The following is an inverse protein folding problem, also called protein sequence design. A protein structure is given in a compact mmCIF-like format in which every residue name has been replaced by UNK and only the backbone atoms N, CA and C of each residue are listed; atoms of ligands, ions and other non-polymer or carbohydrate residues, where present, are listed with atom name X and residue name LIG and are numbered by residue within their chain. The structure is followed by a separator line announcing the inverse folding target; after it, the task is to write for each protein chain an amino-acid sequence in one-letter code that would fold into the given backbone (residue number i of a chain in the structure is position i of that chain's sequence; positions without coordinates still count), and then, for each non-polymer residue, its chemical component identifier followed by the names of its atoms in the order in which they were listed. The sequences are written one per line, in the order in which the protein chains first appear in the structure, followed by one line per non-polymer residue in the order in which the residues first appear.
data_IF_112197743608
#
_entry.id   IF_112197743608
#
_cell.length_a   1.000
_cell.length_b   1.000
_cell.length_c   1.000
_cell.angle_alpha   90.00
_cell.angle_beta   90.00
_cell.angle_gamma   90.00
#
_symmetry.space_group_name_H-M   'P 1'
#
loop_
_entity.id
_entity.type
_entity.pdbx_description
1 polymer ?
#
# COMPACT_ATOMS: atom_id res chain seq x y z
N UNK A 1 18.48 -2.01 -20.47
CA UNK A 1 17.32 -1.21 -21.05
C UNK A 1 17.83 0.35 -21.73
N UNK A 2 17.12 1.01 -22.40
CA UNK A 2 17.10 2.40 -22.86
C UNK A 2 16.98 3.33 -21.81
N UNK A 3 17.21 4.44 -21.60
CA UNK A 3 16.86 4.94 -20.73
C UNK A 3 15.58 5.84 -21.67
N UNK A 4 14.92 6.34 -20.85
CA UNK A 4 13.63 7.06 -21.03
C UNK A 4 13.20 8.09 -19.78
N UNK A 5 12.09 8.90 -20.32
CA UNK A 5 12.30 9.78 -19.59
C UNK A 5 10.02 9.24 -19.05
N UNK A 6 9.73 8.41 -19.82
CA UNK A 6 8.75 7.83 -19.22
C UNK A 6 8.66 6.07 -19.78
N UNK A 7 8.22 5.38 -18.85
CA UNK A 7 8.29 3.83 -18.29
C UNK A 7 6.63 3.26 -18.20
N UNK A 8 6.45 2.22 -18.79
CA UNK A 8 5.23 1.64 -19.00
C UNK A 8 5.52 0.71 -17.42
N UNK A 9 4.73 0.37 -16.58
CA UNK A 9 4.77 -0.35 -15.53
C UNK A 9 4.00 -2.07 -15.46
N UNK A 10 4.54 -2.29 -16.47
CA UNK A 10 3.63 -3.51 -17.08
C UNK A 10 2.87 -4.59 -15.58
N UNK A 11 3.86 -4.33 -14.47
CA UNK A 11 3.43 -5.16 -13.58
C UNK A 11 2.14 -5.12 -12.72
N UNK A 12 1.70 -3.72 -12.78
CA UNK A 12 0.31 -3.10 -11.71
C UNK A 12 -0.17 -3.45 -12.66
N UNK A 13 -1.11 -4.36 -11.93
CA UNK A 13 -2.42 -4.79 -12.49
C UNK A 13 -3.58 -3.90 -12.08
N UNK A 14 -4.53 -3.13 -12.64
CA UNK A 14 -5.46 -1.66 -12.77
C UNK A 14 -6.75 -2.46 -11.78
N UNK A 15 -6.47 -3.34 -11.60
CA UNK A 15 -8.23 -4.02 -10.58
C UNK A 15 -7.19 -4.10 -9.63
N UNK A 16 -6.24 -4.15 -9.13
CA UNK A 16 -5.20 -4.68 -8.00
C UNK A 16 -5.40 -3.82 -6.63
N UNK A 17 -5.58 -3.90 -5.64
CA UNK A 17 -5.32 -3.03 -4.84
C UNK A 17 -3.59 -2.68 -4.18
N UNK A 18 -3.46 -4.21 -4.08
CA UNK A 18 -1.74 -4.14 -3.70
C UNK A 18 -1.15 -3.04 -5.17
N UNK A 19 -0.99 -3.35 -6.36
CA UNK A 19 -0.37 -2.87 -7.08
C UNK A 19 -0.61 -1.46 -7.34
N UNK A 20 -2.13 -0.56 -7.04
CA UNK A 20 -1.92 0.58 -6.71
C UNK A 20 -1.31 1.34 -5.59
N UNK A 21 -1.25 0.61 -4.59
CA UNK A 21 -0.57 0.91 -2.96
C UNK A 21 0.93 1.00 -3.92
N UNK A 22 1.24 -0.07 -4.36
CA UNK A 22 3.13 -0.52 -4.79
C UNK A 22 2.87 1.09 -5.99
N UNK A 23 2.51 1.81 -6.55
CA UNK A 23 2.29 2.51 -8.11
C UNK A 23 2.89 3.90 -6.58
N UNK A 24 1.68 3.74 -5.34
CA UNK A 24 2.03 5.02 -4.49
C UNK A 24 3.28 5.17 -3.86
N UNK A 25 3.77 4.17 -3.66
CA UNK A 25 5.31 3.78 -3.05
C UNK A 25 5.70 3.89 -3.74
N UNK A 26 6.31 3.85 -5.07
CA UNK A 26 7.09 3.63 -6.01
C UNK A 26 7.54 5.31 -6.26
N UNK A 27 5.83 6.61 -6.51
CA UNK A 27 6.32 7.87 -6.54
C UNK A 27 7.13 8.07 -5.36
N UNK A 28 6.31 8.08 -4.04
CA UNK A 28 7.31 8.10 -2.97
C UNK A 28 8.52 7.86 -2.51
N UNK A 29 8.50 7.01 -3.28
CA UNK A 29 9.85 6.03 -2.79
C UNK A 29 10.91 6.98 -3.92
N UNK A 30 10.85 7.34 -4.44
CA UNK A 30 11.84 7.93 -5.65
C UNK A 30 11.84 8.92 -5.50
N UNK A 31 10.99 9.85 -4.89
CA UNK A 31 10.78 11.47 -4.54
C UNK A 31 11.60 11.75 -3.00
N UNK A 32 11.83 10.55 -2.11
CA UNK A 32 12.33 10.30 -0.80
C UNK A 32 14.01 10.33 -1.27
N UNK A 33 14.24 9.42 -2.59
CA UNK A 33 15.57 9.33 -2.61
C UNK A 33 16.46 9.83 -3.09
N UNK A 34 15.54 10.98 -4.87
CA UNK A 34 16.00 11.61 -5.72
C UNK A 34 14.95 12.67 -5.97
N UNK A 35 14.38 13.65 -5.78
CA UNK A 35 13.45 14.82 -5.27
C UNK A 35 13.21 15.12 -7.06
N UNK A 36 14.91 15.60 -7.81
CA UNK A 36 14.37 15.66 -8.89
C UNK A 36 14.52 14.75 -9.93
N UNK A 37 13.97 13.71 -9.58
CA UNK A 37 13.16 12.79 -10.79
C UNK A 37 12.12 13.41 -11.06
N UNK A 38 11.37 14.42 -10.11
CA UNK A 38 10.04 14.37 -10.17
C UNK A 38 8.84 13.24 -10.71
N UNK A 39 8.59 12.53 -9.74
CA UNK A 39 8.14 11.29 -10.08
C UNK A 39 6.55 11.72 -10.30
N UNK A 40 6.04 11.56 -11.50
CA UNK A 40 4.55 11.53 -11.63
C UNK A 40 4.15 10.03 -12.43
N UNK A 41 2.77 9.29 -12.18
CA UNK A 41 2.04 8.40 -13.04
C UNK A 41 1.12 9.49 -13.56
N UNK A 42 0.80 8.13 -14.64
CA UNK A 42 -0.53 8.30 -15.30
C UNK A 42 -1.23 6.63 -15.63
N UNK A 43 -2.05 6.41 -16.45
CA UNK A 43 -2.89 5.32 -17.40
C UNK A 43 -2.55 5.54 -18.43
N UNK A 44 -2.11 4.19 -19.01
CA UNK A 44 -2.01 4.36 -20.41
C UNK A 44 -3.18 3.99 -20.82
N UNK A 45 -4.26 4.53 -21.09
CA UNK A 45 -5.70 4.07 -21.21
C UNK A 45 -5.89 3.20 -22.68
N UNK A 46 -5.00 4.27 -23.77
CA UNK A 46 -5.49 3.82 -24.94
C UNK A 46 -4.54 2.80 -25.49
N UNK A 47 -3.43 2.46 -24.76
CA UNK A 47 -3.09 1.15 -25.11
C UNK A 47 -2.84 -0.33 -24.81
N UNK A 48 -3.85 -1.28 -24.72
CA UNK A 48 -3.66 -2.48 -23.97
C UNK A 48 -2.90 -3.43 -23.80
N UNK A 49 -2.49 -4.02 -22.62
CA UNK A 49 -3.63 -3.88 -21.65
C UNK A 49 -3.40 -2.58 -20.73
N UNK A 50 -4.20 -2.20 -20.26
CA UNK A 50 -4.31 -1.09 -19.06
C UNK A 50 -2.94 -1.21 -18.27
N UNK A 51 -2.00 -0.33 -18.05
CA UNK A 51 -1.05 -0.42 -17.11
C UNK A 51 -0.89 1.10 -16.81
N UNK A 52 -0.02 1.34 -15.71
CA UNK A 52 0.46 2.91 -15.13
C UNK A 52 1.83 2.91 -15.69
N UNK A 53 1.96 4.16 -15.98
CA UNK A 53 2.67 4.81 -16.75
C UNK A 53 3.59 5.93 -16.06
N UNK A 54 4.82 5.83 -15.75
CA UNK A 54 5.99 6.26 -15.11
C UNK A 54 6.47 7.54 -16.02
N UNK A 55 5.99 8.82 -15.37
CA UNK A 55 6.85 9.91 -16.27
C UNK A 55 7.88 10.48 -15.27
N UNK A 56 8.82 10.93 -15.78
CA UNK A 56 10.05 11.57 -14.78
C UNK A 56 10.80 12.68 -15.73
N UNK A 57 11.45 13.29 -14.81
CA UNK A 57 11.76 14.69 -15.16
C UNK A 57 13.21 14.79 -16.41
N UNK A 58 13.69 13.58 -16.32
CA UNK A 58 14.70 13.21 -17.07
C UNK A 58 14.90 11.89 -17.06
N UNK A 59 15.97 11.32 -18.41
CA UNK A 59 15.85 9.86 -18.72
C UNK A 59 16.84 8.99 -17.56
N UNK A 60 15.91 7.94 -17.61
CA UNK A 60 16.70 6.68 -16.72
C UNK A 60 16.32 5.90 -17.28
N UNK A 61 17.35 4.64 -17.09
CA UNK A 61 16.69 3.04 -17.57
C UNK A 61 15.99 2.42 -15.97
N UNK A 62 15.46 1.28 -16.50
CA UNK A 62 14.22 0.70 -15.77
C UNK A 62 14.97 0.38 -14.22
N UNK A 63 16.57 -0.40 -14.34
CA UNK A 63 17.35 -0.57 -13.66
C UNK A 63 17.67 0.44 -12.65
N UNK A 64 17.98 2.24 -13.03
CA UNK A 64 18.04 2.49 -12.28
C UNK A 64 16.30 3.41 -11.36
N UNK A 65 15.80 3.23 -12.15
CA UNK A 65 14.57 3.15 -11.44
C UNK A 65 14.35 2.48 -10.01
N UNK A 66 14.33 0.98 -10.48
CA UNK A 66 14.56 0.13 -8.99
C UNK A 66 15.77 -0.06 -8.21
N UNK A 67 16.73 0.81 -8.32
CA UNK A 67 17.49 1.07 -7.75
C UNK A 67 17.41 2.20 -6.67
N UNK A 68 16.76 3.45 -7.27
CA UNK A 68 16.73 4.65 -6.71
C UNK A 68 15.49 4.82 -5.68
N UNK A 69 14.51 3.69 -6.42
CA UNK A 69 12.92 2.90 -5.20
C UNK A 69 13.95 2.27 -4.20
N UNK A 70 14.75 1.20 -4.24
CA UNK A 70 15.33 0.32 -3.14
C UNK A 70 15.42 1.48 -2.49
N UNK A 71 16.58 2.17 -2.61
CA UNK A 71 17.33 3.07 -1.49
C UNK A 71 16.36 4.01 -0.82
N UNK A 72 15.36 4.69 -1.87
CA UNK A 72 13.64 5.60 -0.99
C UNK A 72 13.12 4.70 -0.05
N UNK A 73 12.94 3.11 -0.49
CA UNK A 73 12.12 2.67 0.57
C UNK A 73 13.61 1.97 1.82
N UNK A 74 14.72 2.04 1.90
CA UNK A 74 15.61 1.53 2.68
C UNK A 74 14.96 3.16 3.55
N UNK A 75 15.30 4.37 3.45
CA UNK A 75 15.59 5.54 3.92
C UNK A 75 13.48 5.71 4.64
N UNK A 76 12.88 5.66 4.31
CA UNK A 76 11.33 5.25 4.43
C UNK A 76 11.55 4.75 5.50
N UNK A 77 11.91 3.11 5.60
CA UNK A 77 11.47 1.99 6.11
C UNK A 77 12.49 2.25 7.30
N UNK A 78 13.36 2.88 7.79
CA UNK A 78 14.24 3.49 9.23
C UNK A 78 13.55 4.24 9.97
N UNK A 79 12.34 4.59 9.45
CA UNK A 79 11.15 5.88 10.47
C UNK A 79 9.92 4.60 10.42
N UNK A 80 10.04 3.33 10.17
CA UNK A 80 8.63 2.65 10.58
C UNK A 80 8.89 1.87 11.67
N UNK A 81 8.92 2.50 13.24
CA UNK A 81 8.97 2.28 14.53
C UNK A 81 8.12 2.04 15.30
N UNK A 82 7.41 1.50 15.85
CA UNK A 82 6.57 0.80 16.75
C UNK A 82 6.66 1.18 18.41
N UNK A 83 7.47 1.65 18.87
CA UNK A 83 7.79 1.23 20.20
C UNK A 83 7.54 -0.73 20.78
N UNK A 84 8.20 -1.18 19.90
CA UNK A 84 7.81 -3.16 20.16
C UNK A 84 6.88 -3.10 20.15
N UNK A 85 5.29 -2.31 19.81
CA UNK A 85 4.28 -2.49 19.63
C UNK A 85 4.38 -3.46 18.12
N UNK A 86 3.36 -4.51 18.29
CA UNK A 86 3.07 -5.24 16.68
C UNK A 86 2.12 -5.26 16.74
N UNK A 87 0.74 -4.66 17.03
CA UNK A 87 -0.75 -4.32 16.40
C UNK A 87 -0.84 -2.81 16.98
N UNK A 88 -1.87 -2.59 15.90
CA UNK A 88 -2.47 -1.47 16.27
C UNK A 88 -3.40 -1.51 17.60
N UNK A 89 -2.93 -1.62 18.85
CA UNK A 89 -3.87 -1.92 20.07
C UNK A 89 -3.51 -0.61 21.08
N UNK A 90 -3.71 0.59 20.34
CA UNK A 90 -3.35 1.65 21.02
C UNK A 90 -4.47 1.75 21.83
N UNK A 91 -4.30 2.74 23.20
CA UNK A 91 -5.56 3.60 23.83
C UNK A 91 -5.94 4.56 23.19
N UNK A 92 -6.72 5.29 23.20
CA UNK A 92 -7.25 6.67 23.00
C UNK A 92 -6.05 7.69 23.39
N UNK A 93 -5.51 7.69 24.71
CA UNK A 93 -4.67 8.23 25.06
C UNK A 93 -3.11 8.27 24.57
N UNK A 94 -2.51 6.81 24.52
CA UNK A 94 -1.59 6.51 24.00
C UNK A 94 -1.80 7.02 21.91
N UNK A 95 -2.67 6.75 21.68
CA UNK A 95 -2.52 7.37 19.90
C UNK A 95 -2.41 8.91 20.14
N UNK A 96 -3.11 9.75 20.76
CA UNK A 96 -3.24 11.22 21.14
C UNK A 96 -1.44 11.30 21.73
N UNK A 97 -1.39 10.68 22.00
CA UNK A 97 0.51 11.41 22.51
C UNK A 97 1.17 11.34 21.65
N UNK A 98 1.54 10.17 21.08
CA UNK A 98 1.90 9.42 19.54
C UNK A 98 2.15 10.77 18.56
N UNK A 99 0.68 10.89 18.46
CA UNK A 99 0.58 11.47 17.26
C UNK A 99 0.91 12.94 17.48
N UNK A 100 0.29 13.48 18.59
CA UNK A 100 1.01 15.28 19.22
C UNK A 100 2.30 14.91 19.24
N UNK A 101 2.74 14.27 19.81
CA UNK A 101 4.45 14.15 20.11
C UNK A 101 5.29 14.15 18.29
N UNK A 102 4.87 13.22 17.38
CA UNK A 102 5.91 13.34 16.36
C UNK A 102 5.18 14.23 15.25
N UNK A 103 3.88 14.95 15.44
CA UNK A 103 3.56 16.09 14.83
C UNK A 103 4.25 17.43 15.65
N UNK A 104 4.56 17.62 16.15
CA UNK A 104 5.63 18.39 17.36
C UNK A 104 6.84 18.48 17.18
N UNK A 105 7.39 17.15 16.94
CA UNK A 105 8.82 16.98 16.33
C UNK A 105 9.45 16.98 15.01
N UNK A 106 8.31 17.31 14.05
CA UNK A 106 8.04 17.64 12.45
C UNK A 106 9.23 18.83 12.43
N UNK A 107 10.57 18.73 12.24
CA UNK A 107 11.66 18.69 10.84
C UNK A 107 11.01 17.82 10.18
N UNK A 108 11.82 18.15 8.47
CA UNK A 108 11.52 17.48 7.56
C UNK A 108 12.12 16.13 7.53
N UNK A 109 12.60 15.59 8.53
CA UNK A 109 13.22 14.06 8.55
C UNK A 109 12.29 12.96 9.58
N UNK A 110 10.81 13.42 9.86
CA UNK A 110 9.82 12.96 10.32
C UNK A 110 8.53 13.01 10.06
N UNK A 111 8.32 13.80 8.77
CA UNK A 111 7.02 13.96 7.95
C UNK A 111 6.59 12.53 7.74
N UNK A 112 7.32 11.69 6.74
CA UNK A 112 7.09 10.90 7.15
C UNK A 112 6.58 9.37 7.80
N UNK A 113 7.01 9.32 9.04
CA UNK A 113 5.95 8.82 10.32
C UNK A 113 5.21 9.68 10.52
N UNK A 114 4.92 10.42 10.78
CA UNK A 114 3.59 11.32 11.08
C UNK A 114 2.80 10.95 9.85
N UNK A 115 2.95 11.00 8.55
CA UNK A 115 2.25 10.73 7.39
C UNK A 115 1.55 9.09 7.32
N UNK A 116 2.44 8.19 7.96
CA UNK A 116 2.20 6.47 7.93
C UNK A 116 0.99 7.01 9.50
N UNK A 117 1.76 6.98 10.36
CA UNK A 117 1.01 6.91 11.63
C UNK A 117 -0.60 7.67 11.43
N UNK A 118 -0.54 8.65 11.02
CA UNK A 118 -1.99 9.44 10.73
C UNK A 118 -2.71 8.70 9.32
N UNK A 119 -1.95 7.83 8.87
CA UNK A 119 -3.16 6.68 7.47
C UNK A 119 -3.33 5.60 8.60
N UNK A 120 -2.52 4.90 9.59
CA UNK A 120 -2.88 3.76 10.63
C UNK A 120 -4.28 4.42 11.73
N UNK A 121 -3.82 5.06 11.79
CA UNK A 121 -5.21 5.79 13.36
C UNK A 121 -5.19 7.14 13.99
N UNK A 122 -6.00 6.91 14.41
CA UNK A 122 -6.74 8.31 15.01
C UNK A 122 -7.58 8.42 16.31
N UNK A 123 -7.28 9.02 17.43
CA UNK A 123 -8.11 9.37 18.58
C UNK A 123 -9.49 9.73 18.52
N UNK A 124 -9.86 10.22 17.45
CA UNK A 124 -11.26 10.26 17.05
C UNK A 124 -11.93 8.74 17.08
N UNK A 125 -11.44 7.83 16.30
CA UNK A 125 -12.29 6.24 15.88
C UNK A 125 -11.70 5.74 17.18
N UNK A 126 -12.38 5.21 18.12
CA UNK A 126 -12.39 4.32 19.36
C UNK A 126 -13.22 3.00 18.75
N UNK A 127 -13.09 2.34 19.06
CA UNK A 127 -13.77 0.73 18.81
C UNK A 127 -14.35 0.41 19.60
N UNK A 128 -14.33 0.36 21.40
CA UNK A 128 -14.76 0.33 22.36
C UNK A 128 -15.09 1.49 23.53
N UNK A 129 -15.91 2.06 23.82
CA UNK A 129 -16.22 3.04 24.94
C UNK A 129 -15.68 3.01 26.34
N UNK A 130 -15.74 1.45 26.92
CA UNK A 130 -15.49 0.89 27.95
C UNK A 130 -13.76 1.01 28.06
N UNK A 131 -13.21 0.47 26.81
CA UNK A 131 -11.47 0.19 26.92
C UNK A 131 -10.72 0.98 26.05
N UNK A 132 -11.75 2.04 25.31
CA UNK A 132 -10.91 2.77 24.80
C UNK A 132 -9.77 2.83 23.60
N UNK A 133 -10.04 1.52 22.84
CA UNK A 133 -8.67 1.31 21.77
C UNK A 133 -9.14 1.85 20.55
N UNK A 134 -7.94 1.99 19.89
CA UNK A 134 -8.10 2.79 18.47
C UNK A 134 -8.81 1.93 17.89
N UNK A 135 -9.70 2.25 17.12
CA UNK A 135 -10.02 1.30 15.73
C UNK A 135 -9.04 1.36 14.56
N UNK A 136 -8.14 0.53 14.19
CA UNK A 136 -7.42 0.80 13.45
C UNK A 136 -8.18 1.15 12.12
N UNK A 137 -7.25 1.39 10.71
CA UNK A 137 -7.41 1.82 9.58
C UNK A 137 -7.93 0.47 8.84
N UNK A 138 -8.79 0.48 7.96
CA UNK A 138 -9.92 -0.84 7.07
C UNK A 138 -9.00 -1.22 6.45
N UNK A 139 -7.76 -0.71 6.02
CA UNK A 139 -6.80 -1.40 5.36
C UNK A 139 -5.52 -2.54 6.15
N UNK A 140 -5.88 -2.63 7.72
CA UNK A 140 -4.79 -3.54 8.03
C UNK A 140 -5.89 -4.70 8.32
N UNK A 141 -5.43 -5.36 7.82
CA UNK A 141 -6.68 -6.77 7.01
C UNK A 141 -6.18 -7.98 8.10
N UNK A 142 -4.86 -7.63 8.99
CA UNK A 142 -4.41 -8.97 9.93
C UNK A 142 -4.49 -8.61 11.02
N UNK A 143 -5.64 -7.64 11.86
CA UNK A 143 -5.96 -7.38 13.48
C UNK A 143 -6.92 -8.34 13.56
N UNK A 144 -6.56 -9.17 14.75
CA UNK A 144 -7.30 -10.06 15.60
C UNK A 144 -6.68 -11.43 15.33
N UNK A 145 -6.28 -11.71 14.10
CA UNK A 145 -5.49 -13.02 13.52
C UNK A 145 -4.36 -13.70 14.28
N UNK A 146 -4.52 -13.96 15.62
CA UNK A 146 -3.75 -14.67 16.31
C UNK A 146 -1.60 -14.24 16.10
N UNK A 147 -1.15 -14.96 15.58
CA UNK A 147 0.51 -14.18 15.31
C UNK A 147 0.57 -13.47 14.41
N UNK A 148 -0.62 -12.85 13.43
CA UNK A 148 -0.38 -12.25 12.45
C UNK A 148 -0.10 -10.32 12.83
N UNK A 149 0.41 -10.11 13.21
CA UNK A 149 1.29 -9.06 13.56
C UNK A 149 0.90 -8.00 12.79
N UNK A 150 0.14 -6.76 12.34
CA UNK A 150 0.32 -5.71 11.02
C UNK A 150 1.58 -4.69 11.24
N UNK A 151 1.62 -4.47 12.60
CA UNK A 151 3.21 -3.15 12.77
C UNK A 151 4.21 -3.97 12.52
N UNK A 152 4.57 -5.53 13.15
CA UNK A 152 5.81 -6.26 12.95
C UNK A 152 6.10 -6.23 11.11
N UNK A 153 4.97 -6.37 10.33
CA UNK A 153 5.16 -6.55 9.21
C UNK A 153 5.35 -5.96 8.57
N UNK A 154 4.54 -4.05 8.91
CA UNK A 154 4.93 -3.20 8.52
C UNK A 154 5.84 -2.37 8.40
N UNK A 155 6.71 -2.55 9.76
CA UNK A 155 8.01 -2.69 9.78
C UNK A 155 9.31 -3.55 9.17
N UNK A 156 8.70 -4.37 9.24
CA UNK A 156 9.68 -5.60 8.47
C UNK A 156 9.58 -5.80 7.26
N UNK A 157 8.71 -5.94 6.31
CA UNK A 157 8.41 -5.92 4.96
C UNK A 157 9.29 -5.06 4.39
N UNK A 158 9.23 -3.80 4.82
CA UNK A 158 9.86 -3.25 3.69
C UNK A 158 11.36 -3.47 3.86
N UNK A 159 11.92 -3.40 4.79
CA UNK A 159 13.30 -3.59 5.78
C UNK A 159 14.02 -4.53 4.96
N UNK A 160 13.03 -6.53 4.38
CA UNK A 160 13.91 -7.18 3.71
C UNK A 160 14.10 -7.24 2.54
N UNK A 161 14.99 -6.59 2.01
CA UNK A 161 15.66 -6.20 0.86
C UNK A 161 14.92 -6.90 -0.54
N UNK A 162 15.22 -8.29 0.02
CA UNK A 162 14.98 -9.50 -1.20
C UNK A 162 14.09 -10.79 -0.57
N UNK A 163 13.70 -11.73 -1.24
CA UNK A 163 12.95 -12.40 -0.67
C UNK A 163 13.67 -13.59 -0.48
N UNK A 164 13.58 -14.51 0.26
CA UNK A 164 14.70 -15.76 0.31
C UNK A 164 15.00 -16.73 -1.03
N UNK A 165 16.24 -16.94 -1.13
CA UNK A 165 16.70 -17.62 -2.06
C UNK A 165 15.82 -18.57 -3.15
N UNK A 166 15.34 -18.24 -4.39
CA UNK A 166 14.51 -19.23 -5.27
C UNK A 166 15.45 -20.27 -5.73
N UNK A 167 14.85 -21.63 -5.62
CA UNK A 167 15.22 -22.93 -5.62
C UNK A 167 16.18 -23.70 -4.59
N UNK A 168 16.41 -24.52 -4.91
CA UNK A 168 17.44 -25.20 -4.05
C UNK A 168 18.95 -25.34 -4.42
N UNK A 169 19.59 -25.79 -3.51
CA UNK A 169 21.19 -25.90 -3.04
C UNK A 169 21.82 -25.22 -4.22
N UNK A 170 22.81 -25.52 -5.39
CA UNK A 170 23.92 -24.94 -5.99
C UNK A 170 23.04 -23.92 -7.03
N UNK A 171 22.01 -24.32 -7.44
CA UNK A 171 21.21 -23.62 -8.46
C UNK A 171 20.23 -23.00 -7.87
N UNK A 172 19.98 -22.14 -6.50
CA UNK A 172 19.50 -21.21 -5.83
C UNK A 172 19.98 -19.49 -6.63
N UNK A 173 19.18 -19.14 -7.14
CA UNK A 173 18.98 -17.59 -7.31
C UNK A 173 18.81 -16.35 -5.85
N UNK A 174 19.59 -15.80 -5.71
CA UNK A 174 19.55 -14.68 -4.70
C UNK A 174 19.04 -13.79 -5.72
N UNK A 175 18.47 -12.31 -5.22
CA UNK A 175 17.85 -11.61 -5.82
C UNK A 175 18.73 -10.51 -5.16
N UNK A 176 18.50 -9.34 -5.77
CA UNK A 176 19.05 -8.03 -5.28
C UNK A 176 17.79 -7.25 -4.58
N UNK A 177 17.84 -6.11 -4.23
CA UNK A 177 16.78 -5.55 -3.93
C UNK A 177 16.42 -4.67 -5.15
N UNK A 178 17.03 -3.98 -5.75
CA UNK A 178 17.18 -3.41 -7.09
C UNK A 178 16.21 -4.41 -8.17
N UNK A 179 16.48 -5.86 -7.98
CA UNK A 179 16.02 -6.90 -9.01
C UNK A 179 14.36 -6.89 -8.28
N UNK A 180 14.67 -7.29 -7.21
CA UNK A 180 13.29 -7.70 -6.87
C UNK A 180 12.37 -7.00 -6.88
N UNK A 181 12.51 -5.27 -6.77
CA UNK A 181 11.60 -4.44 -7.66
C UNK A 181 11.46 -4.26 -8.86
N UNK A 182 12.44 -4.35 -9.35
CA UNK A 182 12.37 -4.49 -11.42
C UNK A 182 11.33 -5.45 -11.94
N UNK A 183 11.13 -7.09 -10.93
CA UNK A 183 10.57 -7.73 -11.00
C UNK A 183 8.72 -7.34 -10.90
N UNK A 184 8.54 -6.80 -9.68
CA UNK A 184 7.40 -5.97 -9.54
C UNK A 184 6.79 -5.64 -9.87
N UNK A 185 7.99 -4.57 -11.14
CA UNK A 185 7.20 -2.99 -11.90
C UNK A 185 7.03 -3.21 -13.01
N UNK A 186 8.24 -4.17 -13.73
CA UNK A 186 7.96 -4.73 -14.70
C UNK A 186 7.68 -5.76 -15.87
N UNK A 187 7.14 -6.68 -14.85
CA UNK A 187 7.27 -8.27 -15.33
C UNK A 187 5.69 -8.29 -14.13
N UNK A 188 5.08 -9.64 -15.28
CA UNK A 188 3.56 -10.39 -14.62
C UNK A 188 4.12 -10.76 -13.61
N UNK A 189 3.52 -10.69 -12.39
CA UNK A 189 3.63 -11.18 -10.98
C UNK A 189 3.69 -12.64 -10.92
N UNK A 190 4.62 -13.40 -10.38
CA UNK A 190 4.54 -14.22 -10.38
C UNK A 190 4.44 -15.19 -9.05
N UNK A 191 4.23 -14.16 -7.72
CA UNK A 191 3.79 -14.63 -6.33
C UNK A 191 3.82 -16.13 -5.97
N UNK A 192 5.18 -16.06 -6.32
CA UNK A 192 5.98 -17.40 -5.81
C UNK A 192 6.78 -17.00 -4.22
N UNK A 193 7.26 -15.59 -4.30
CA UNK A 193 7.76 -15.24 -2.94
C UNK A 193 7.43 -16.10 -1.90
N UNK A 194 8.30 -16.85 -0.35
CA UNK A 194 7.46 -16.65 0.77
C UNK A 194 7.85 -16.30 1.86
N UNK A 195 7.38 -15.32 1.67
CA UNK A 195 7.60 -13.65 2.14
C UNK A 195 6.55 -13.40 2.90
N UNK A 196 6.24 -12.38 3.82
CA UNK A 196 4.96 -11.80 4.45
C UNK A 196 3.99 -10.58 3.51
N UNK A 197 2.94 -10.99 3.80
CA UNK A 197 1.66 -10.07 2.82
C UNK A 197 1.13 -9.03 3.63
N UNK A 198 0.34 -8.39 3.16
CA UNK A 198 -0.76 -7.61 3.70
C UNK A 198 -1.97 -7.80 3.39
N UNK A 199 -2.38 -9.09 2.48
CA UNK A 199 -3.51 -9.55 2.33
C UNK A 199 -4.30 -8.37 1.04
N UNK A 200 -3.35 -7.15 0.49
CA UNK A 200 -3.87 -6.20 -0.74
C UNK A 200 -4.15 -7.18 -1.87
N UNK A 201 -3.47 -8.17 -2.13
CA UNK A 201 -3.53 -8.66 -3.58
C UNK A 201 -4.74 -9.61 -3.63
N UNK A 202 -5.76 -9.17 -4.42
CA UNK A 202 -6.80 -10.15 -5.05
C UNK A 202 -6.49 -11.71 -5.26
N UNK A 203 -5.59 -11.67 -5.57
CA UNK A 203 -4.63 -13.06 -6.27
C UNK A 203 -4.11 -13.82 -5.50
N UNK A 204 -3.74 -13.47 -4.08
CA UNK A 204 -3.01 -14.19 -3.11
C UNK A 204 -3.74 -15.11 -2.69
N UNK A 205 -2.58 -16.46 -2.59
CA UNK A 205 -3.42 -17.79 -2.31
C UNK A 205 -3.99 -17.66 -1.06
N UNK A 206 -5.33 -18.02 -0.63
CA UNK A 206 -6.16 -17.41 0.21
C UNK A 206 -6.72 -19.06 1.01
N UNK A 207 -5.63 -19.77 0.32
CA UNK A 207 -6.09 -21.29 0.75
C UNK A 207 -5.45 -21.21 2.44
N UNK A 208 -4.90 -20.47 2.54
CA UNK A 208 -4.09 -20.17 4.40
C UNK A 208 -5.43 -19.93 4.95
N UNK A 209 -6.32 -19.10 4.77
CA UNK A 209 -7.50 -19.24 5.47
C UNK A 209 -8.44 -21.21 6.07
N UNK A 210 -7.72 -21.90 5.62
CA UNK A 210 -8.56 -22.83 5.74
C UNK A 210 -7.57 -23.89 6.29
N UNK A 211 -6.03 -23.98 6.19
CA UNK A 211 -5.15 -24.96 6.71
C UNK A 211 -4.76 -25.06 7.86
N UNK A 212 -5.11 -26.10 8.65
CA UNK A 212 -4.95 -26.18 10.32
C UNK A 212 -3.11 -26.74 9.98
N UNK A 213 -2.21 -25.55 10.53
CA UNK A 213 -1.04 -25.65 10.62
C UNK A 213 -0.30 -23.88 11.47
N UNK A 214 1.04 -24.21 11.85
CA UNK A 214 1.18 -23.13 12.40
C UNK A 214 1.37 -22.39 11.28
N UNK A 215 0.82 -20.92 11.07
CA UNK A 215 1.43 -19.83 10.21
C UNK A 215 2.35 -18.93 10.73
N UNK A 216 3.52 -19.86 11.51
CA UNK A 216 5.08 -19.24 11.57
C UNK A 216 6.61 -19.81 10.86
N UNK A 217 5.74 -20.94 10.07
CA UNK A 217 6.14 -22.31 9.27
C UNK A 217 6.30 -21.34 8.02
N UNK A 218 7.62 -22.14 7.55
CA UNK A 218 7.62 -21.08 6.00
C UNK A 218 6.85 -21.97 4.72
N UNK A 219 6.32 -23.40 5.60
CA UNK A 219 5.37 -23.91 4.53
C UNK A 219 4.47 -23.11 4.31
N UNK A 220 3.67 -22.44 5.31
CA UNK A 220 1.99 -21.55 5.64
C UNK A 220 2.32 -20.48 5.25
N UNK A 221 3.75 -20.00 4.71
CA UNK A 221 3.73 -18.39 4.37
C UNK A 221 2.92 -18.41 3.01
N UNK A 222 2.15 -17.38 2.79
CA UNK A 222 1.25 -16.59 1.85
C UNK A 222 2.35 -16.74 0.71
N UNK A 223 2.57 -17.25 -0.29
CA UNK A 223 3.19 -16.74 -1.58
C UNK A 223 2.97 -15.67 -2.55
N UNK A 224 3.88 -14.44 -2.60
CA UNK A 224 3.05 -13.30 -2.46
C UNK A 224 4.28 -12.42 -3.79
N UNK A 225 3.99 -11.66 -4.18
CA UNK A 225 5.41 -10.12 -5.00
C UNK A 225 5.69 -9.67 -3.89
N UNK A 226 7.11 -10.03 -2.93
CA UNK A 226 7.44 -9.40 -2.53
C UNK A 226 7.98 -7.72 -2.33
N UNK A 227 8.23 -7.85 -3.64
CA UNK A 227 8.95 -6.30 -4.30
C UNK A 227 7.19 -5.26 -4.00
N UNK A 228 6.29 -5.87 -5.04
CA UNK A 228 4.76 -5.65 -4.52
C UNK A 228 4.46 -4.91 -3.34
N UNK A 229 4.90 -5.62 -2.06
CA UNK A 229 4.36 -5.21 -0.72
C UNK A 229 5.51 -4.54 -0.42
N UNK A 230 6.77 -4.33 -0.67
CA UNK A 230 7.77 -3.42 0.05
C UNK A 230 7.38 -1.83 -0.50
N UNK A 231 6.92 -1.83 -1.54
CA UNK A 231 6.22 -0.57 -2.27
C UNK A 231 4.77 -0.43 -1.55
N UNK A 232 4.36 -1.37 -1.33
CA UNK A 232 2.82 -0.82 -0.94
C UNK A 232 2.76 -0.52 0.33
N UNK A 233 3.62 -1.07 1.17
CA UNK A 233 4.08 -0.59 2.68
C UNK A 233 4.13 0.54 2.57
N UNK A 234 5.38 1.11 1.83
CA UNK A 234 5.91 2.41 2.61
C UNK A 234 4.76 3.62 1.28
N UNK A 235 3.95 3.10 0.59
CA UNK A 235 2.72 3.64 -0.30
C UNK A 235 1.45 4.15 0.80
N UNK A 236 1.20 2.81 1.83
CA UNK A 236 0.64 2.97 2.75
C UNK A 236 0.35 4.62 3.39
N UNK A 237 1.56 5.37 3.75
CA UNK A 237 1.40 6.43 4.19
C UNK A 237 0.68 7.66 3.34
N UNK A 238 0.42 7.50 1.55
CA UNK A 238 -0.15 8.03 1.54
C UNK A 238 -1.47 8.57 1.32
N UNK A 239 -2.06 7.51 2.29
CA UNK A 239 -3.65 7.40 2.57
C UNK A 239 -3.59 7.87 3.80
N UNK A 240 -3.98 9.15 4.13
CA UNK A 240 -4.76 9.93 5.06
C UNK A 240 -5.86 9.27 5.67
N UNK A 241 -6.37 9.09 7.33
CA UNK A 241 -7.31 8.12 8.13
C UNK A 241 -8.27 9.25 8.06
N UNK A 242 -9.62 8.80 7.76
CA UNK A 242 -10.76 9.85 7.68
C UNK A 242 -11.66 9.47 8.78
N UNK A 243 -11.78 10.04 9.86
CA UNK A 243 -12.64 9.45 10.58
C UNK A 243 -13.91 9.77 10.49
N UNK A 244 -14.90 9.07 10.25
CA UNK A 244 -16.74 9.05 10.00
C UNK A 244 -17.68 8.91 10.49
N UNK A 245 -18.52 9.56 11.11
CA UNK A 245 -19.41 9.22 12.16
C UNK A 245 -20.43 8.50 11.30
N UNK A 246 -20.79 7.18 11.53
CA UNK A 246 -21.62 5.87 11.38
C UNK A 246 -22.16 5.12 12.09
N UNK A 247 -23.58 5.28 12.59
CA UNK A 247 -24.72 4.50 13.28
C UNK A 247 -24.39 5.05 14.68
N UNK A 248 -24.10 7.06 14.81
CA UNK A 248 -23.59 7.16 16.26
C UNK A 248 -22.02 7.08 16.58
N UNK A 249 -21.12 6.34 15.74
CA UNK A 249 -19.89 5.99 16.48
C UNK A 249 -19.19 6.68 15.58
N UNK A 250 -17.77 6.99 15.22
CA UNK A 250 -16.92 7.57 14.68
C UNK A 250 -16.19 6.32 14.77
N UNK A 251 -16.01 5.86 13.03
CA UNK A 251 -15.43 5.23 12.26
C UNK A 251 -14.16 5.49 11.58
N UNK A 252 -13.00 4.85 11.61
CA UNK A 252 -11.75 4.88 10.66
C UNK A 252 -12.20 4.62 9.50
N UNK A 253 -12.07 5.23 8.85
CA UNK A 253 -11.68 5.54 6.97
C UNK A 253 -10.54 6.01 6.48
N UNK A 254 -10.27 5.69 5.55
CA UNK A 254 -9.00 6.21 4.47
C UNK A 254 -9.62 6.82 3.14
N UNK A 255 -8.65 8.19 2.61
CA UNK A 255 -9.01 8.70 1.81
C UNK A 255 -9.27 7.57 0.49
N UNK A 256 -10.29 8.05 -0.36
CA UNK A 256 -10.98 6.54 -1.37
C UNK A 256 -11.75 5.44 -0.45
N UNK A 257 -11.26 5.22 0.82
CA UNK A 257 -12.45 4.24 1.34
C UNK A 257 -13.63 4.67 1.81
N UNK A 258 -14.41 3.67 1.81
CA UNK A 258 -16.24 3.92 2.37
C UNK A 258 -16.69 2.77 3.20
N UNK A 259 -17.37 2.83 3.91
CA UNK A 259 -18.35 1.82 4.17
C UNK A 259 -19.66 1.68 3.84
N UNK A 260 -19.83 0.89 3.08
CA UNK A 260 -21.34 0.44 2.47
C UNK A 260 -21.91 -0.61 3.25
N UNK A 261 -23.17 -0.62 2.54
CA UNK A 261 -24.07 -2.28 2.96
C UNK A 261 -23.21 -3.57 3.33
N UNK A 262 -22.37 -3.78 2.51
CA UNK A 262 -21.44 -4.78 2.07
C UNK A 262 -20.00 -5.04 2.63
N UNK A 263 -20.18 -3.68 3.41
CA UNK A 263 -18.30 -3.41 4.35
C UNK A 263 -17.63 -2.51 3.49
N UNK A 264 -17.05 -2.79 4.15
CA UNK A 264 -15.56 -1.52 3.39
C UNK A 264 -15.75 -2.22 1.80
N UNK A 265 -15.17 -0.65 1.16
CA UNK A 265 -14.70 -0.49 -0.16
C UNK A 265 -13.70 0.11 -0.23
N UNK A 266 -12.88 0.26 -1.38
CA UNK A 266 -11.79 1.33 -1.53
C UNK A 266 -11.96 1.72 -3.05
N UNK A 267 -11.98 2.94 -3.27
CA UNK A 267 -11.93 3.06 -4.82
C UNK A 267 -10.94 4.35 -4.89
N UNK A 268 -10.49 3.94 -6.52
CA UNK A 268 -9.02 4.82 -7.04
C UNK A 268 -9.44 4.81 -8.29
N UNK A 269 -9.05 5.77 -8.54
CA UNK A 269 -9.09 6.64 -9.94
C UNK A 269 -8.17 5.68 -10.73
N UNK A 270 -8.29 6.19 -12.40
CA UNK A 270 -7.78 5.78 -13.59
C UNK A 270 -7.85 7.21 -14.37
N UNK A 271 -6.56 7.44 -14.16
CA UNK A 271 -6.93 9.08 -15.01
C UNK A 271 -5.14 9.04 -15.98
N UNK A 272 -5.62 10.21 -17.02
CA UNK A 272 -4.54 10.24 -18.28
C UNK A 272 -3.68 10.71 -18.27
N UNK A 273 -3.98 12.21 -17.39
CA UNK A 273 -2.44 13.42 -17.26
C UNK A 273 -1.29 13.02 -16.35
N UNK A 274 -0.40 13.00 -16.80
CA UNK A 274 1.08 12.59 -15.37
C UNK A 274 0.80 13.66 -14.14
N UNK A 275 0.59 12.80 -13.30
CA UNK A 275 -0.11 13.14 -12.01
C UNK A 275 1.45 13.05 -10.80
N UNK A 276 1.56 14.10 -9.82
CA UNK A 276 2.45 13.98 -8.68
C UNK A 276 1.89 12.97 -8.00
N UNK A 277 2.39 12.52 -6.97
CA UNK A 277 1.57 11.85 -5.58
C UNK A 277 0.85 12.48 -4.65
N UNK A 278 1.09 14.03 -4.26
CA UNK A 278 -0.17 15.13 -4.11
C UNK A 278 -1.52 15.01 -4.66
N UNK A 279 -1.14 14.91 -5.90
CA UNK A 279 -2.39 14.94 -7.06
C UNK A 279 -3.21 14.55 -6.77
N UNK A 280 -2.33 12.66 -6.81
CA UNK A 280 -3.58 11.51 -6.99
C UNK A 280 -3.92 11.25 -5.37
N UNK A 281 -3.23 11.86 -4.20
CA UNK A 281 -3.89 12.09 -3.11
C UNK A 281 -5.20 13.16 -3.03
N UNK A 282 -5.38 14.10 -3.58
CA UNK A 282 -6.42 15.38 -4.04
C UNK A 282 -6.92 14.56 -4.68
N UNK A 283 -6.93 13.73 -5.91
CA UNK A 283 -8.73 12.73 -6.56
C UNK A 283 -8.84 12.16 -5.34
N UNK A 284 -7.93 11.18 -4.67
CA UNK A 284 -8.65 10.35 -3.79
C UNK A 284 -9.52 10.78 -2.39
N UNK A 285 -9.06 12.04 -2.25
CA UNK A 285 -9.89 13.54 -1.11
C UNK A 285 -10.99 13.50 -2.14
N UNK A 286 -11.26 13.88 -3.25
CA UNK A 286 -12.29 14.23 -3.99
C UNK A 286 -13.69 14.07 -3.74
N UNK A 287 -14.51 14.75 -3.19
CA UNK A 287 -16.06 14.56 -2.74
C UNK A 287 -16.69 13.57 -3.68
N UNK A 288 -16.52 14.11 -4.94
CA UNK A 288 -17.09 13.43 -6.35
C UNK A 288 -16.03 12.05 -6.63
N UNK A 289 -15.16 11.79 -5.66
CA UNK A 289 -14.39 10.01 -6.17
C UNK A 289 -15.53 9.06 -6.54
N UNK A 290 -16.55 8.63 -5.63
CA UNK A 290 -17.71 7.69 -6.12
C UNK A 290 -18.82 8.86 -6.49
N UNK A 291 -19.19 9.51 -7.66
CA UNK A 291 -20.01 10.13 -8.08
C UNK A 291 -19.44 9.51 -10.04
N UNK A 292 -20.09 8.70 -10.58
CA UNK A 292 -20.28 8.55 -11.83
C UNK A 292 -19.73 9.48 -13.00
N UNK A 293 -18.47 9.75 -13.43
CA UNK A 293 -18.15 10.60 -14.38
C UNK A 293 -18.09 12.33 -13.20
N UNK A 294 -17.77 11.83 -12.09
CA UNK A 294 -17.48 12.51 -11.08
C UNK A 294 -15.73 13.83 -11.42
N UNK A 295 -15.27 13.20 -11.63
CA UNK A 295 -13.54 13.61 -12.08
C UNK A 295 -13.16 13.78 -13.41
N UNK A 296 -14.23 13.58 -14.45
CA UNK A 296 -13.82 13.57 -15.80
C UNK A 296 -13.30 15.06 -15.83
N UNK A 297 -13.69 15.96 -15.37
CA UNK A 297 -13.07 17.27 -15.87
C UNK A 297 -11.65 17.36 -15.41
N UNK A 298 -11.20 16.54 -14.52
CA UNK A 298 -9.99 16.42 -13.85
C UNK A 298 -9.25 15.08 -14.57
N UNK A 299 -9.26 14.85 -15.95
CA UNK A 299 -8.84 13.80 -16.55
C UNK A 299 -8.69 12.57 -15.88
N UNK A 300 -9.77 12.00 -15.06
CA UNK A 300 -9.72 10.76 -14.52
C UNK A 300 -11.01 10.05 -15.82
N UNK A 301 -10.73 9.25 -16.45
CA UNK A 301 -11.42 8.09 -17.05
C UNK A 301 -12.20 7.47 -16.62
N UNK A 302 -11.79 6.96 -14.87
CA UNK A 302 -13.19 6.10 -15.21
C UNK A 302 -12.56 5.68 -13.04
N UNK A 303 -12.94 5.02 -12.40
CA UNK A 303 -13.26 4.89 -11.04
C UNK A 303 -13.10 3.80 -10.79
N UNK A 304 -12.27 2.75 -10.46
CA UNK A 304 -12.60 1.40 -9.80
C UNK A 304 -12.90 1.38 -8.42
N UNK A 305 -13.60 0.03 -7.73
CA UNK A 305 -13.47 -0.02 -6.90
C UNK A 305 -13.01 -1.03 -6.29
N UNK A 306 -12.24 -1.53 -5.17
CA UNK A 306 -12.07 -2.78 -4.51
C UNK A 306 -12.68 -3.35 -3.30
N UNK A 307 -13.78 -4.40 -3.25
CA UNK A 307 -14.66 -4.56 -2.27
C UNK A 307 -13.39 -5.77 -0.97
N UNK A 308 -13.59 -4.97 0.01
CA UNK A 308 -13.15 -5.44 1.37
C UNK A 308 -14.07 -7.20 1.30
N UNK A 309 -13.86 -8.00 1.46
CA UNK A 309 -14.25 -9.46 1.67
C UNK A 309 -13.80 -10.24 3.07
N UNK A 310 -14.84 -10.88 3.98
CA UNK A 310 -14.69 -11.38 4.96
C UNK A 310 -14.89 -12.90 4.76
N UNK A 311 -14.55 -14.04 5.08
CA UNK A 311 -14.29 -15.47 5.27
C UNK A 311 -14.00 -15.43 6.67
N UNK A 312 -15.26 -15.90 7.54
CA UNK A 312 -15.05 -16.18 9.16
C UNK A 312 -14.45 -14.74 9.30
N UNK A 313 -12.69 -14.96 9.90
CA UNK A 313 -11.81 -14.07 10.81
C UNK A 313 -11.10 -13.97 9.88
N UNK A 314 -10.80 -13.90 8.28
CA UNK A 314 -9.59 -13.40 7.27
C UNK A 314 -10.67 -12.79 6.42
N UNK A 315 -10.10 -11.95 6.07
CA UNK A 315 -10.02 -10.64 5.22
C UNK A 315 -9.36 -10.70 4.22
N UNK A 316 -9.84 -9.90 3.28
CA UNK A 316 -8.75 -9.79 1.55
C UNK A 316 -9.72 -8.70 1.13
N UNK A 317 -9.19 -8.30 -0.01
CA UNK A 317 -9.88 -7.72 -1.18
C UNK A 317 -10.36 -8.60 -2.43
N UNK A 318 -11.26 -8.37 -3.21
CA UNK A 318 -11.79 -8.57 -4.12
C UNK A 318 -11.15 -7.72 -5.62
N UNK A 319 -10.86 -8.25 -7.00
CA UNK A 319 -10.10 -7.13 -7.88
C UNK A 319 -11.45 -6.60 -7.83
N UNK A 320 -10.70 -5.22 -8.01
CA UNK A 320 -11.29 -3.94 -8.56
C UNK A 320 -12.24 -4.26 -10.02
N UNK A 321 -13.74 -3.49 -9.59
CA UNK A 321 -14.50 -3.51 -10.38
C UNK A 321 -14.71 -1.83 -11.00
N UNK A 322 -15.07 -1.57 -12.17
CA UNK A 322 -15.47 0.02 -12.35
C UNK A 322 -16.88 -0.03 -11.43
N UNK A 323 -16.97 1.83 -11.65
CA UNK A 323 -17.74 2.40 -10.37
C UNK A 323 -18.87 2.38 -11.77
N UNK A 324 -20.23 2.10 -11.39
CA UNK A 324 -21.28 1.56 -12.47
C UNK A 324 -22.18 3.45 -11.58
#
# INVERSE_FOLDING_TARGET
MTAAKSHRIDGLEPDNLLAFLALLGLLRALETADDTLYPRAAWDIDWPPLRPRLVLAREVTAEQISGVAAEGIETIAAGYEFDGRKDLNYSRKECRELLTREATASCADRRERIDLLAGLMSDAAIKDDKTEPVDPTPLCLLFGQGHQHFLERLAGVPREAAPPPRGKGRSAVSLSASQCLAEALFQPWRRDDPTFSFRWDPAEDVRYSLMAGDPTDAAYKARTQHGANRLAAVGLAALTLAPEMRAGRVRPTVVGGMFGVDGFSFAFPIWRDAATLTAIRALLSHPSLRKPEGLKHLGVDHVVVAQRISVGKFMNFARARPLS
#
